data_IF_239536882757
#
_entry.id   IF_239536882757
#
_cell.length_a   1.000
_cell.length_b   1.000
_cell.length_c   1.000
_cell.angle_alpha   90.00
_cell.angle_beta   90.00
_cell.angle_gamma   90.00
#
_symmetry.space_group_name_H-M   'P 1'
#
loop_
_entity.id
_entity.type
_entity.pdbx_description
1 polymer ?
#
# COMPACT_ATOMS: atom_id res chain seq x y z
N UNK A 1 -56.76 33.26 -24.68
CA UNK A 1 -55.86 31.98 -25.92
C UNK A 1 -54.22 32.62 -25.84
N UNK A 2 -53.20 32.03 -26.23
CA UNK A 2 -52.14 32.08 -26.68
C UNK A 2 -51.38 32.44 -24.72
N UNK A 3 -50.51 31.60 -25.14
CA UNK A 3 -49.15 31.46 -25.02
C UNK A 3 -48.15 31.55 -24.42
N UNK A 4 -47.38 31.86 -23.69
CA UNK A 4 -45.62 31.71 -23.54
C UNK A 4 -45.58 31.12 -22.14
N UNK A 5 -45.40 29.43 -22.32
CA UNK A 5 -43.96 29.06 -22.29
C UNK A 5 -42.76 29.50 -21.15
N UNK A 6 -43.13 29.27 -19.79
CA UNK A 6 -41.71 28.41 -20.16
C UNK A 6 -40.29 28.69 -19.62
N UNK A 7 -39.41 28.99 -18.47
CA UNK A 7 -38.13 29.29 -17.91
C UNK A 7 -37.86 29.95 -17.02
N UNK A 8 -37.70 29.35 -15.88
CA UNK A 8 -36.68 29.71 -14.74
C UNK A 8 -37.63 29.02 -13.08
N UNK A 9 -37.45 27.73 -13.47
CA UNK A 9 -37.04 27.11 -12.16
C UNK A 9 -35.89 26.06 -12.42
N UNK A 10 -34.89 26.96 -12.11
CA UNK A 10 -33.75 26.46 -11.72
C UNK A 10 -33.15 26.89 -10.26
N UNK A 11 -33.59 26.29 -9.58
CA UNK A 11 -33.09 25.59 -8.18
C UNK A 11 -33.78 24.62 -7.49
N UNK A 12 -32.38 23.73 -7.81
CA UNK A 12 -32.64 22.10 -7.14
C UNK A 12 -31.59 21.12 -7.75
N UNK A 13 -30.00 21.48 -7.67
CA UNK A 13 -29.16 20.18 -8.08
C UNK A 13 -28.37 20.69 -6.63
N UNK A 14 -27.56 19.05 -6.01
CA UNK A 14 -27.35 18.98 -4.77
C UNK A 14 -26.35 19.18 -4.64
N UNK A 15 -25.77 19.99 -3.15
CA UNK A 15 -24.65 20.53 -2.95
C UNK A 15 -24.09 19.64 -1.77
N UNK A 16 -23.19 18.87 -1.49
CA UNK A 16 -22.20 18.66 -0.86
C UNK A 16 -22.39 17.13 -0.28
N UNK A 17 -21.48 16.64 -1.08
CA UNK A 17 -21.23 14.92 -0.63
C UNK A 17 -20.04 14.17 -1.18
N UNK A 18 -19.34 14.70 -2.06
CA UNK A 18 -18.49 14.19 -3.09
C UNK A 18 -16.86 14.90 -3.00
N UNK A 19 -16.51 15.66 -1.94
CA UNK A 19 -14.89 16.18 -1.99
C UNK A 19 -14.64 15.87 -0.48
N UNK A 20 -14.15 14.60 -0.16
CA UNK A 20 -13.21 14.28 0.92
C UNK A 20 -11.84 13.45 -0.02
N UNK A 21 -11.53 13.23 -1.00
CA UNK A 21 -10.65 12.68 -1.27
C UNK A 21 -8.88 12.98 -2.05
N UNK A 22 -9.02 14.45 -1.69
CA UNK A 22 -7.68 15.30 -2.34
C UNK A 22 -6.92 16.09 -1.32
N UNK A 23 -6.74 15.26 -0.89
CA UNK A 23 -5.83 15.88 0.09
C UNK A 23 -5.08 14.64 0.75
N UNK A 24 -4.50 13.33 0.43
CA UNK A 24 -3.33 12.52 1.07
C UNK A 24 -2.09 12.55 -0.03
N UNK A 25 -2.23 12.78 -1.49
CA UNK A 25 -1.52 12.01 -2.60
C UNK A 25 -0.63 13.62 -2.56
N UNK A 26 -0.73 14.55 -1.93
CA UNK A 26 0.20 16.03 -2.25
C UNK A 26 1.94 16.07 -2.03
N UNK A 27 1.65 14.74 -0.96
CA UNK A 27 3.53 14.98 -0.44
C UNK A 27 3.93 13.77 -0.63
N UNK A 28 3.83 13.02 -1.85
CA UNK A 28 5.06 12.54 -2.58
C UNK A 28 5.89 13.19 -2.47
N UNK A 29 6.58 13.72 -1.91
CA UNK A 29 7.77 14.75 -2.06
C UNK A 29 8.96 13.43 -2.71
N UNK A 30 9.65 14.93 -3.98
CA UNK A 30 9.86 13.96 -5.27
C UNK A 30 11.00 12.11 -4.60
N UNK A 31 10.24 11.30 -4.72
CA UNK A 31 11.24 9.91 -4.93
C UNK A 31 12.13 9.53 -5.55
N UNK A 32 13.43 9.64 -5.29
CA UNK A 32 14.72 9.82 -6.32
C UNK A 32 14.53 8.47 -7.31
N UNK A 33 14.30 8.72 -8.70
CA UNK A 33 13.39 7.53 -9.39
C UNK A 33 14.73 6.38 -9.03
N UNK A 34 15.90 6.85 -8.69
CA UNK A 34 17.16 5.59 -9.02
C UNK A 34 16.98 4.71 -7.87
N UNK A 35 16.57 5.77 -6.60
CA UNK A 35 16.49 4.69 -5.81
C UNK A 35 15.21 3.99 -5.41
N UNK A 36 13.96 4.71 -6.44
CA UNK A 36 12.65 3.72 -6.45
C UNK A 36 13.77 2.51 -7.06
N UNK A 37 13.82 2.74 -8.47
CA UNK A 37 14.33 1.84 -9.14
C UNK A 37 14.95 0.61 -8.64
N UNK A 38 15.65 1.10 -7.96
CA UNK A 38 16.80 0.44 -6.75
C UNK A 38 15.55 -0.80 -5.92
N UNK A 39 14.92 0.25 -5.55
CA UNK A 39 14.50 -0.79 -4.34
C UNK A 39 12.99 -1.26 -4.81
N UNK A 40 12.55 -1.40 -6.27
CA UNK A 40 12.10 -2.20 -7.03
C UNK A 40 12.26 -3.80 -7.79
N UNK A 41 14.05 -3.47 -7.50
CA UNK A 41 14.75 -5.08 -7.46
C UNK A 41 15.06 -5.86 -6.39
N UNK A 42 15.66 -4.56 -5.06
CA UNK A 42 15.90 -4.59 -3.95
C UNK A 42 15.18 -5.69 -2.91
N UNK A 43 13.92 -4.96 -2.73
CA UNK A 43 12.36 -5.28 -2.25
C UNK A 43 12.13 -6.75 -2.37
N UNK A 44 12.18 -7.39 -3.80
CA UNK A 44 11.48 -8.84 -3.87
C UNK A 44 12.64 -9.57 -3.50
N UNK A 45 13.78 -9.25 -3.99
CA UNK A 45 14.66 -10.36 -3.40
C UNK A 45 14.85 -10.36 -1.63
N UNK A 46 15.30 -9.29 -1.17
CA UNK A 46 14.44 -9.37 0.32
C UNK A 46 13.44 -10.58 0.78
N UNK A 47 11.98 -9.99 0.00
CA UNK A 47 11.18 -10.72 0.43
C UNK A 47 11.12 -12.86 0.29
N UNK A 48 12.24 -12.64 -0.82
CA UNK A 48 12.28 -14.17 -1.06
C UNK A 48 13.56 -14.96 0.13
N UNK A 49 14.10 -14.11 0.24
CA UNK A 49 15.11 -14.25 1.22
C UNK A 49 14.61 -14.33 2.92
N UNK A 50 13.39 -13.78 3.07
CA UNK A 50 12.79 -13.44 4.75
C UNK A 50 11.19 -14.43 3.96
N UNK A 51 11.05 -14.98 3.08
CA UNK A 51 10.12 -15.83 3.03
C UNK A 51 9.20 -17.38 3.94
N UNK A 52 10.82 -17.63 4.47
CA UNK A 52 11.09 -18.48 5.31
C UNK A 52 11.04 -18.78 7.01
N UNK A 53 10.65 -17.06 7.25
CA UNK A 53 10.85 -16.56 8.60
C UNK A 53 9.36 -16.33 8.87
N UNK A 54 9.11 -16.49 10.61
CA UNK A 54 7.94 -16.35 10.84
C UNK A 54 7.43 -15.26 10.85
N UNK A 55 6.16 -14.86 11.07
CA UNK A 55 5.69 -13.55 10.96
C UNK A 55 6.63 -12.31 12.17
N UNK A 56 6.48 -13.24 13.75
CA UNK A 56 7.24 -12.79 15.02
C UNK A 56 8.90 -12.06 14.39
N UNK A 57 9.47 -12.73 13.75
CA UNK A 57 10.88 -12.79 13.23
C UNK A 57 11.07 -11.58 12.14
N UNK A 58 10.02 -11.58 11.25
CA UNK A 58 9.76 -10.32 10.34
C UNK A 58 9.92 -9.21 10.86
N UNK A 59 8.63 -8.89 11.91
CA UNK A 59 8.31 -8.00 12.77
C UNK A 59 9.94 -7.15 13.53
N UNK A 60 10.55 -7.84 14.43
CA UNK A 60 11.96 -8.26 14.75
C UNK A 60 12.47 -7.31 13.63
N UNK A 61 12.55 -7.78 12.24
CA UNK A 61 13.83 -7.40 11.71
C UNK A 61 13.38 -6.01 11.35
N UNK A 62 11.78 -6.10 10.58
CA UNK A 62 11.44 -4.36 10.60
C UNK A 62 11.90 -3.48 11.31
N UNK A 63 11.62 -3.78 13.26
CA UNK A 63 12.05 -3.02 14.00
C UNK A 63 13.60 -2.71 13.88
N UNK A 64 14.28 -3.23 13.55
CA UNK A 64 15.62 -3.52 13.76
C UNK A 64 16.25 -2.30 12.35
N UNK A 65 15.12 -2.55 11.58
CA UNK A 65 15.81 -1.10 10.90
C UNK A 65 15.38 -0.12 10.34
N UNK A 66 14.12 0.01 11.23
CA UNK A 66 13.76 1.17 11.58
C UNK A 66 14.87 2.36 11.90
N UNK A 67 15.32 2.12 12.99
CA UNK A 67 16.29 2.38 13.65
C UNK A 67 17.63 2.96 12.82
N UNK A 68 17.87 2.17 11.75
CA UNK A 68 19.20 2.56 11.04
C UNK A 68 18.44 3.13 10.25
N UNK A 69 17.26 3.73 9.27
CA UNK A 69 16.64 4.45 8.47
C UNK A 69 16.94 5.93 8.88
N UNK A 70 16.37 5.76 10.53
CA UNK A 70 15.92 6.85 11.06
C UNK A 70 17.59 7.51 11.05
N UNK A 71 18.66 6.92 11.38
CA UNK A 71 20.09 7.73 11.83
C UNK A 71 20.37 8.15 10.13
N UNK A 72 20.47 7.15 9.34
CA UNK A 72 21.27 7.18 7.97
C UNK A 72 20.00 7.94 6.83
N UNK A 73 18.94 8.48 6.95
CA UNK A 73 18.21 8.88 6.00
C UNK A 73 18.47 10.34 5.61
N UNK A 74 19.07 10.60 5.36
CA UNK A 74 20.07 12.51 5.39
C UNK A 74 21.15 11.45 4.05
N UNK A 75 21.65 10.19 3.94
CA UNK A 75 22.87 9.62 3.29
C UNK A 75 21.81 8.74 2.43
N UNK A 76 20.41 8.28 2.35
CA UNK A 76 19.50 7.74 0.93
C UNK A 76 19.21 8.93 -0.15
N UNK A 77 18.89 10.31 0.65
CA UNK A 77 18.46 11.56 -0.40
C UNK A 77 19.40 12.12 -0.81
N UNK A 78 20.39 11.93 -0.35
CA UNK A 78 21.51 12.96 -1.07
C UNK A 78 23.17 12.49 -1.20
N UNK A 79 23.20 10.92 -0.77
CA UNK A 79 23.87 10.08 -0.50
C UNK A 79 25.04 10.60 0.22
N UNK A 80 26.30 9.57 0.43
CA UNK A 80 26.92 9.95 1.24
C UNK A 80 27.73 8.49 1.57
N UNK A 81 28.46 8.42 2.79
CA UNK A 81 29.17 7.13 3.64
C UNK A 81 27.98 6.56 4.18
N UNK A 82 27.70 5.17 4.04
CA UNK A 82 26.39 4.65 4.70
C UNK A 82 25.36 4.26 4.15
N UNK A 83 25.22 4.91 2.68
CA UNK A 83 23.97 4.63 2.02
C UNK A 83 24.29 3.20 1.36
N UNK A 84 24.74 2.59 1.18
CA UNK A 84 24.39 1.02 0.88
C UNK A 84 24.07 0.53 2.43
N UNK A 85 24.15 0.44 3.68
CA UNK A 85 23.74 0.18 4.38
C UNK A 85 22.35 0.49 4.74
N UNK A 86 22.07 1.90 4.84
CA UNK A 86 20.99 2.46 4.95
C UNK A 86 19.97 2.13 3.77
N UNK A 87 20.40 1.69 2.82
CA UNK A 87 19.50 1.26 1.63
C UNK A 87 19.09 -0.14 1.90
N UNK A 88 19.89 -0.93 2.08
CA UNK A 88 19.88 -2.32 2.78
C UNK A 88 18.62 -2.65 3.96
N UNK A 89 19.13 -1.71 4.34
CA UNK A 89 18.02 -1.73 5.98
C UNK A 89 16.30 -1.64 5.28
N UNK A 90 16.28 -0.35 4.06
CA UNK A 90 15.09 -0.22 3.89
C UNK A 90 14.82 -1.11 3.06
N UNK A 91 15.33 -1.54 2.36
CA UNK A 91 14.88 -3.01 1.32
C UNK A 91 14.50 -4.15 2.54
N UNK A 92 15.03 -4.26 3.53
CA UNK A 92 14.73 -4.93 4.33
C UNK A 92 13.84 -5.31 4.99
N UNK A 93 13.76 -3.69 5.66
CA UNK A 93 12.81 -3.53 6.67
C UNK A 93 11.50 -3.59 5.66
N UNK A 94 11.54 -2.83 4.09
CA UNK A 94 10.39 -3.01 3.09
C UNK A 94 9.59 -4.21 3.26
N UNK A 95 10.44 -5.21 2.64
CA UNK A 95 10.04 -6.61 2.88
C UNK A 95 9.68 -7.66 3.98
N UNK A 96 10.05 -7.24 5.02
CA UNK A 96 9.62 -7.72 5.91
C UNK A 96 8.28 -6.95 6.34
N UNK A 97 7.78 -5.87 6.43
CA UNK A 97 6.70 -5.29 6.65
C UNK A 97 5.91 -6.15 4.98
N UNK A 98 6.14 -6.12 4.03
CA UNK A 98 5.44 -6.39 3.13
C UNK A 98 4.66 -8.12 3.10
N UNK A 99 5.58 -8.79 3.86
CA UNK A 99 5.17 -10.21 4.55
C UNK A 99 4.49 -10.19 5.60
N UNK A 100 4.75 -9.30 6.88
CA UNK A 100 3.51 -9.27 8.01
C UNK A 100 2.23 -8.26 7.78
N UNK A 101 2.50 -7.17 7.11
CA UNK A 101 1.36 -6.83 6.93
C UNK A 101 0.18 -7.25 6.27
N UNK A 102 -1.18 -7.16 6.49
CA UNK A 102 -2.09 -7.24 5.88
C UNK A 102 -2.88 -6.44 4.63
N UNK A 103 -2.33 -6.99 3.63
CA UNK A 103 -2.55 -6.08 2.36
C UNK A 103 -1.10 -5.52 2.00
N UNK A 104 -0.08 -5.93 2.48
CA UNK A 104 1.37 -5.22 2.12
C UNK A 104 1.98 -4.18 2.54
N UNK A 105 2.62 -3.56 1.56
CA UNK A 105 3.56 -1.89 2.43
C UNK A 105 3.18 -0.94 0.83
N UNK A 106 3.12 0.00 1.19
CA UNK A 106 3.26 1.20 -0.08
C UNK A 106 4.37 2.17 0.91
N UNK A 107 5.19 2.41 -0.50
CA UNK A 107 6.18 3.51 -0.02
C UNK A 107 6.45 3.92 -1.47
N UNK A 108 6.69 5.56 -0.91
CA UNK A 108 6.80 6.49 -2.63
C UNK A 108 6.01 6.40 -3.26
N UNK A 109 4.76 5.71 -3.50
CA UNK A 109 3.85 5.19 -4.84
C UNK A 109 4.37 3.97 -5.46
N UNK A 110 4.81 2.83 -5.08
CA UNK A 110 5.49 1.93 -4.95
C UNK A 110 4.53 0.90 -3.74
N UNK A 111 4.15 -0.11 -4.52
CA UNK A 111 3.59 -1.27 -3.50
C UNK A 111 4.19 -2.73 -3.89
N UNK A 112 3.90 -3.37 -2.54
CA UNK A 112 4.53 -4.29 -2.52
C UNK A 112 4.07 -5.28 -1.71
N UNK A 113 3.39 -6.78 -2.12
CA UNK A 113 2.45 -7.75 -1.15
C UNK A 113 2.85 -8.93 -1.15
N UNK A 114 2.58 -10.22 -0.07
CA UNK A 114 2.95 -11.39 0.15
C UNK A 114 2.16 -12.22 -1.03
N UNK A 115 1.30 -11.47 -2.13
CA UNK A 115 0.13 -11.92 -2.91
C UNK A 115 1.00 -12.05 -4.16
N UNK A 116 1.45 -12.31 -5.13
CA UNK A 116 2.00 -12.18 -6.58
C UNK A 116 0.77 -11.55 -7.32
N UNK A 117 0.94 -10.27 -7.77
CA UNK A 117 0.02 -9.77 -8.89
C UNK A 117 -0.99 -9.06 -8.07
N UNK A 118 -0.73 -8.41 -6.52
CA UNK A 118 -1.34 -7.57 -6.52
C UNK A 118 -1.49 -6.46 -7.30
N UNK A 119 -2.59 -6.08 -7.81
CA UNK A 119 -2.99 -4.53 -8.46
C UNK A 119 -2.98 -3.58 -7.44
N UNK A 120 -3.62 -3.97 -5.83
CA UNK A 120 -4.35 -2.60 -5.11
C UNK A 120 -2.90 -1.94 -4.77
N UNK A 121 -3.26 -0.70 -5.14
CA UNK A 121 -2.10 0.14 -4.58
C UNK A 121 -2.53 0.63 -3.33
N UNK A 122 -3.62 0.24 -2.55
CA UNK A 122 -4.08 0.11 -0.78
C UNK A 122 -4.37 -0.33 -0.76
N UNK A 123 -3.83 -1.92 -1.03
CA UNK A 123 -3.44 -3.10 0.10
C UNK A 123 -5.00 -3.80 -0.07
N UNK A 124 -6.30 -3.13 -0.35
CA UNK A 124 -7.32 -3.70 0.13
C UNK A 124 -8.06 -4.78 -1.07
N UNK A 125 -7.17 -5.83 -1.07
CA UNK A 125 -7.00 -6.90 -1.53
C UNK A 125 -8.32 -7.86 0.08
N UNK A 126 -9.05 -8.81 -0.41
CA UNK A 126 -9.78 -9.69 0.68
C UNK A 126 -8.34 -10.67 1.42
N UNK A 127 -8.01 -10.41 2.39
CA UNK A 127 -6.71 -11.49 3.25
C UNK A 127 -7.99 -12.88 3.48
N UNK A 128 -6.85 -13.91 3.04
CA UNK A 128 -7.56 -14.95 3.02
C UNK A 128 -7.39 -15.53 4.67
N UNK A 129 -8.91 -14.87 5.11
CA UNK A 129 -9.49 -15.09 6.23
C UNK A 129 -10.49 -14.84 6.77
N UNK A 130 -11.54 -14.95 6.32
CA UNK A 130 -13.11 -14.76 6.70
C UNK A 130 -13.74 -12.85 6.59
N UNK A 131 -14.36 -12.90 4.96
CA UNK A 131 -15.22 -12.35 4.96
C UNK A 131 -16.29 -12.68 3.70
N UNK A 132 -16.84 -13.77 3.40
CA UNK A 132 -17.86 -14.38 2.82
C UNK A 132 -18.62 -15.36 3.16
N UNK A 133 -19.79 -15.02 3.82
CA UNK A 133 -20.79 -16.21 4.11
C UNK A 133 -21.13 -17.21 2.99
N UNK A 134 -20.35 -18.08 3.05
CA UNK A 134 -20.63 -19.83 2.00
C UNK A 134 -22.09 -19.67 1.51
N UNK A 135 -22.51 -18.78 0.45
CA UNK A 135 -23.89 -19.12 0.01
C UNK A 135 -24.44 -20.72 0.67
N UNK A 136 -25.61 -20.73 1.23
CA UNK A 136 -25.99 -21.77 2.09
C UNK A 136 -26.43 -22.54 1.33
N UNK A 137 -25.48 -23.69 1.20
CA UNK A 137 -26.25 -24.53 -0.32
C UNK A 137 -26.99 -25.40 0.51
N UNK A 138 -28.09 -25.53 -0.06
CA UNK A 138 -29.53 -26.38 0.49
C UNK A 138 -29.11 -27.63 0.76
N UNK A 139 -29.33 -27.96 2.06
CA UNK A 139 -29.63 -29.06 2.69
C UNK A 139 -30.34 -29.98 1.81
N UNK A 140 -29.40 -31.10 0.80
CA UNK A 140 -30.23 -31.62 -0.09
C UNK A 140 -30.74 -32.95 1.16
N UNK A 141 -31.87 -32.75 0.99
CA UNK A 141 -33.32 -33.72 2.41
C UNK A 141 -32.85 -35.06 2.24
N UNK A 142 -32.02 -36.02 2.95
CA UNK A 142 -32.12 -37.13 3.48
C UNK A 142 -33.39 -37.37 3.36
N UNK A 143 -33.80 -38.32 2.31
CA UNK A 143 -34.56 -39.58 2.44
C UNK A 143 -34.58 -40.07 3.51
#
# INVERSE_FOLDING_TARGET
MDETSDLDDFQGLPAASAARSTSAAATVAAANPLLMAALGAAVPLHMMKLRRLSSPQCAAIARQCVETIGFQGDALQYGGKGCAEAFNALARGLAALALTADGGVTFAGTHWCRRTGCRDLHGDHPTRYTDHPLPDLPREEAA
#
